data_IF_911718628463
#
_entry.id   IF_911718628463
#
_cell.length_a   1.000
_cell.length_b   1.000
_cell.length_c   1.000
_cell.angle_alpha   90.00
_cell.angle_beta   90.00
_cell.angle_gamma   90.00
#
_symmetry.space_group_name_H-M   'P 1'
#
loop_
_entity.id
_entity.type
_entity.pdbx_description
1 polymer ?
#
# COMPACT_ATOMS: atom_id res chain seq x y z
N UNK A 1 -7.75 -4.29 -12.41
CA UNK A 1 -7.80 -2.91 -13.33
C UNK A 1 -7.64 -1.09 -12.72
N UNK A 2 -6.41 -0.83 -13.06
CA UNK A 2 -6.47 0.06 -12.10
C UNK A 2 -7.35 1.46 -13.54
N UNK A 3 -8.22 2.48 -12.51
CA UNK A 3 -8.75 2.96 -12.83
C UNK A 3 -7.59 4.20 -13.34
N UNK A 4 -7.40 4.82 -14.81
CA UNK A 4 -6.30 5.61 -15.07
C UNK A 4 -7.59 7.17 -15.15
N UNK A 5 -7.41 8.26 -14.45
CA UNK A 5 -5.73 8.78 -13.75
C UNK A 5 -5.43 8.06 -12.25
N UNK A 6 -4.26 7.78 -11.55
CA UNK A 6 -4.01 7.30 -10.46
C UNK A 6 -2.81 7.31 -10.19
N UNK A 7 -2.17 8.49 -10.85
CA UNK A 7 -0.64 8.84 -10.48
C UNK A 7 -0.14 9.31 -9.60
N UNK A 8 -1.23 9.34 -8.84
CA UNK A 8 -0.78 10.54 -7.33
C UNK A 8 -1.67 10.20 -6.19
N UNK A 9 -1.58 10.60 -4.63
CA UNK A 9 -2.67 9.85 -3.66
C UNK A 9 -4.13 10.32 -3.80
N UNK A 10 -3.79 11.67 -4.34
CA UNK A 10 -5.50 12.61 -4.40
C UNK A 10 -6.28 11.33 -5.45
N UNK A 11 -5.66 11.28 -6.52
CA UNK A 11 -6.32 10.01 -7.44
C UNK A 11 -6.45 8.34 -7.38
N UNK A 12 -5.67 8.32 -5.91
CA UNK A 12 -5.70 6.90 -5.94
C UNK A 12 -7.30 5.83 -6.11
N UNK A 13 -7.04 4.88 -6.86
CA UNK A 13 -7.82 3.92 -7.05
C UNK A 13 -8.95 3.28 -5.52
N UNK A 14 -9.62 3.36 -5.25
CA UNK A 14 -10.23 3.59 -3.68
C UNK A 14 -10.66 1.56 -3.64
N UNK A 15 -10.29 1.08 -2.76
CA UNK A 15 -10.64 -0.20 -2.93
C UNK A 15 -11.30 -0.75 -1.52
N UNK A 16 -12.18 0.45 -0.85
CA UNK A 16 -12.88 -0.25 -0.01
C UNK A 16 -12.04 -0.31 1.57
N UNK A 17 -12.60 -0.96 2.17
CA UNK A 17 -12.41 -1.02 3.69
C UNK A 17 -11.86 -2.13 4.46
N UNK A 18 -10.99 -2.47 5.23
CA UNK A 18 -10.56 -3.73 5.49
C UNK A 18 -10.58 -4.36 6.86
N UNK A 19 -11.03 -4.81 7.94
CA UNK A 19 -10.80 -5.03 9.22
C UNK A 19 -9.41 -6.02 9.11
N UNK A 20 -8.83 -5.38 10.40
CA UNK A 20 -7.78 -5.88 11.00
C UNK A 20 -7.96 -7.44 11.23
N UNK A 21 -9.52 -7.93 11.61
CA UNK A 21 -9.77 -9.12 12.15
C UNK A 21 -10.06 -10.16 10.95
N UNK A 22 -9.79 -9.21 9.65
CA UNK A 22 -10.01 -10.23 8.48
C UNK A 22 -8.80 -11.10 7.88
N UNK A 23 -8.88 -12.20 8.06
CA UNK A 23 -7.40 -13.08 8.12
C UNK A 23 -7.04 -12.97 6.48
N UNK A 24 -8.40 -12.56 5.89
CA UNK A 24 -7.82 -13.46 4.17
C UNK A 24 -7.64 -12.27 3.30
N UNK A 25 -7.38 -11.02 3.67
CA UNK A 25 -7.25 -10.08 3.02
C UNK A 25 -7.44 -9.44 1.45
N UNK A 26 -7.22 -8.70 0.70
CA UNK A 26 -7.98 -8.46 -0.75
C UNK A 26 -6.17 -8.34 -1.62
N UNK A 27 -6.73 -8.91 -3.23
CA UNK A 27 -5.86 -8.57 -4.19
C UNK A 27 -6.17 -7.04 -5.12
N UNK A 28 -5.26 -6.78 -5.41
CA UNK A 28 -5.12 -5.78 -6.55
C UNK A 28 -4.64 -5.78 -8.12
N UNK A 29 -5.40 -5.69 -9.15
CA UNK A 29 -4.45 -5.87 -10.16
C UNK A 29 -4.48 -4.96 -11.01
N UNK A 30 -2.85 -4.41 -11.37
CA UNK A 30 -2.92 -3.88 -12.85
C UNK A 30 -1.69 -3.82 -13.73
N UNK A 31 -1.30 -2.92 -14.72
CA UNK A 31 -0.64 -2.73 -15.37
C UNK A 31 -0.09 -1.50 -15.15
N UNK A 32 1.37 -1.25 -15.54
CA UNK A 32 2.52 -0.32 -15.41
C UNK A 32 2.46 -0.05 -16.99
N UNK A 33 2.65 0.99 -17.91
CA UNK A 33 3.08 1.22 -18.97
C UNK A 33 4.07 1.84 -19.25
N UNK A 34 5.12 1.38 -18.79
CA UNK A 34 6.78 1.74 -18.45
C UNK A 34 7.21 1.97 -17.25
N UNK A 35 8.41 2.45 -17.68
CA UNK A 35 8.78 2.38 -16.29
C UNK A 35 8.34 3.80 -15.46
N UNK A 36 8.03 4.98 -16.10
CA UNK A 36 7.71 6.05 -15.16
C UNK A 36 6.07 5.90 -14.98
N UNK A 37 5.21 4.89 -15.38
CA UNK A 37 3.74 4.81 -15.05
C UNK A 37 4.48 4.68 -13.27
N UNK A 38 2.89 5.17 -12.68
CA UNK A 38 2.90 5.09 -11.20
C UNK A 38 1.08 4.69 -10.88
N UNK A 39 1.31 3.59 -10.17
CA UNK A 39 -0.47 3.26 -9.96
C UNK A 39 -0.57 3.60 -8.40
N UNK A 40 -1.67 4.28 -8.08
CA UNK A 40 -1.81 4.51 -6.55
C UNK A 40 -3.36 4.02 -6.32
N UNK A 41 -3.49 3.04 -5.06
CA UNK A 41 -4.38 2.46 -4.51
C UNK A 41 -5.03 2.96 -3.23
N UNK A 42 -6.05 3.20 -2.75
CA UNK A 42 -6.20 3.29 -0.83
C UNK A 42 -7.17 2.53 -0.16
N UNK A 43 -7.30 2.01 0.88
CA UNK A 43 -8.28 1.31 1.53
C UNK A 43 -7.88 2.03 2.61
N UNK A 44 -8.83 1.61 3.39
CA UNK A 44 -9.46 1.83 4.86
C UNK A 44 -9.29 0.96 5.48
N UNK A 45 -8.18 0.80 6.25
CA UNK A 45 -8.11 -0.03 7.36
C UNK A 45 -8.62 0.03 8.90
N UNK A 46 -9.74 -0.68 9.40
CA UNK A 46 -10.48 -0.10 10.32
C UNK A 46 -9.53 -1.57 11.42
N UNK A 47 -9.42 -0.50 12.49
CA UNK A 47 -8.76 -1.39 14.01
C UNK A 47 -10.17 -2.02 14.95
N UNK A 48 -10.09 -2.94 15.08
CA UNK A 48 -11.30 -3.53 15.51
C UNK A 48 -10.64 -4.39 16.94
N UNK A 49 -11.67 -4.20 17.91
CA UNK A 49 -11.09 -4.51 19.38
C UNK A 49 -10.77 -6.27 19.15
N UNK A 50 -9.44 -6.46 19.85
CA UNK A 50 -9.26 -7.40 19.80
C UNK A 50 -8.22 -7.96 19.24
N UNK A 51 -8.24 -7.36 17.76
CA UNK A 51 -7.08 -7.72 16.67
C UNK A 51 -5.73 -6.61 17.00
N UNK A 52 -5.01 -7.23 15.89
CA UNK A 52 -3.76 -6.28 15.83
C UNK A 52 -3.45 -5.78 14.71
N UNK A 53 -3.33 -4.40 14.15
CA UNK A 53 -3.06 -3.99 13.09
C UNK A 53 -2.01 -4.20 12.74
N UNK A 54 -1.88 -4.38 11.30
CA UNK A 54 0.23 -4.51 10.81
C UNK A 54 -0.20 -4.99 9.25
N UNK A 55 -0.30 -3.36 8.75
CA UNK A 55 -0.81 -3.72 7.19
C UNK A 55 0.45 -4.26 6.19
N UNK A 56 0.23 -5.05 5.41
CA UNK A 56 0.88 -6.10 4.59
C UNK A 56 0.49 -5.92 3.01
N UNK A 57 1.74 -5.96 2.40
CA UNK A 57 1.22 -6.06 1.32
C UNK A 57 2.29 -6.99 0.41
N UNK A 58 2.28 -8.01 -0.44
CA UNK A 58 2.79 -8.15 -1.14
C UNK A 58 2.96 -8.56 -2.60
N UNK A 59 3.69 -8.85 -3.54
CA UNK A 59 3.64 -9.14 -5.11
C UNK A 59 5.09 -9.85 -5.55
N UNK A 60 4.29 -10.60 -6.64
CA UNK A 60 5.82 -10.96 -7.35
C UNK A 60 6.42 -10.12 -8.39
N UNK A 61 5.33 -9.69 -9.01
CA UNK A 61 5.92 -8.57 -10.15
C UNK A 61 7.48 -7.63 -10.01
N UNK A 62 8.30 -7.97 -10.40
CA UNK A 62 9.33 -7.10 -11.07
C UNK A 62 8.94 -5.80 -10.49
N UNK A 63 8.00 -5.21 -9.89
CA UNK A 63 7.81 -3.47 -9.76
C UNK A 63 8.31 -2.69 -8.34
N UNK A 64 8.30 -1.41 -7.97
CA UNK A 64 8.30 -1.32 -6.47
C UNK A 64 6.63 -1.51 -6.03
N UNK A 65 7.10 -1.92 -5.05
CA UNK A 65 6.14 -1.69 -4.11
C UNK A 65 5.92 -1.35 -2.75
N UNK A 66 5.38 0.07 -2.58
CA UNK A 66 5.18 0.98 -1.18
C UNK A 66 3.57 0.81 -0.49
N UNK A 67 3.72 1.13 0.65
CA UNK A 67 2.43 1.02 1.48
C UNK A 67 3.11 2.65 2.24
N UNK A 68 1.53 3.30 2.66
CA UNK A 68 2.19 4.18 3.29
C UNK A 68 0.76 4.73 4.09
N UNK A 69 1.03 5.34 5.55
CA UNK A 69 -0.60 5.38 6.25
C UNK A 69 -0.68 6.89 6.27
N UNK A 70 -1.92 7.20 6.87
CA UNK A 70 -2.62 8.51 6.81
C UNK A 70 -3.42 8.11 8.32
N UNK A 71 -2.66 8.25 9.18
CA UNK A 71 -3.83 8.62 10.32
C UNK A 71 -3.16 9.74 11.25
N UNK A 72 -4.38 10.62 12.54
CA UNK A 72 -3.16 10.96 13.25
C UNK A 72 -2.24 11.34 14.01
N UNK A 73 -1.05 11.80 13.81
CA UNK A 73 0.45 11.20 14.37
C UNK A 73 1.03 9.68 13.85
N UNK A 74 1.40 9.47 12.70
CA UNK A 74 1.17 8.00 12.13
C UNK A 74 2.60 7.86 12.48
N UNK A 75 3.10 6.55 13.13
CA UNK A 75 4.48 6.37 13.49
C UNK A 75 4.57 4.78 12.79
N UNK A 76 5.39 4.28 11.71
CA UNK A 76 5.55 3.46 10.79
C UNK A 76 6.81 2.79 10.97
N UNK A 77 6.89 1.47 11.20
CA UNK A 77 8.46 1.12 11.61
C UNK A 77 8.17 -0.54 9.90
N UNK A 78 9.26 -0.43 9.87
CA UNK A 78 9.20 -1.97 8.63
C UNK A 78 9.99 -2.87 9.29
N UNK A 79 8.79 -3.81 9.36
CA UNK A 79 9.17 -5.38 9.43
C UNK A 79 9.81 -6.02 8.08
N UNK A 80 9.16 -5.47 7.20
CA UNK A 80 9.98 -6.00 5.97
C UNK A 80 9.78 -4.91 4.91
N UNK A 81 11.11 -4.65 4.14
CA UNK A 81 11.08 -3.34 3.37
C UNK A 81 11.67 -1.99 3.90
N UNK A 82 12.08 -1.62 3.40
CA UNK A 82 12.99 -0.01 3.63
C UNK A 82 11.80 1.23 3.85
N UNK A 83 12.10 1.65 5.02
CA UNK A 83 11.76 3.04 5.59
C UNK A 83 11.35 4.36 4.39
N UNK A 84 9.95 4.88 3.63
CA UNK A 84 9.94 5.78 2.88
C UNK A 84 8.80 6.88 3.26
N UNK A 85 8.68 7.89 2.85
CA UNK A 85 7.68 9.32 2.85
C UNK A 85 7.31 9.23 1.44
N UNK A 86 5.94 9.29 1.48
CA UNK A 86 5.18 9.24 0.03
C UNK A 86 5.11 11.17 -0.21
N UNK A 87 5.35 11.35 -1.52
CA UNK A 87 4.78 12.73 -1.58
C UNK A 87 4.07 13.24 -1.14
N UNK A 88 3.20 13.52 -0.74
CA UNK A 88 2.12 14.13 0.24
C UNK A 88 2.96 13.77 1.63
N UNK A 89 3.56 13.38 2.17
CA UNK A 89 4.09 13.54 3.49
C UNK A 89 3.72 12.34 4.81
N UNK A 90 3.26 11.17 4.07
CA UNK A 90 2.50 10.18 4.80
C UNK A 90 3.89 9.04 4.91
N UNK A 91 4.58 8.39 6.19
CA UNK A 91 5.01 7.59 6.49
C UNK A 91 4.90 6.08 5.66
N UNK A 92 5.66 5.24 5.48
CA UNK A 92 5.80 4.31 5.21
C UNK A 92 6.73 3.56 4.61
N UNK A 93 6.71 2.17 3.71
CA UNK A 93 8.08 1.23 3.78
C UNK A 93 7.78 0.68 1.73
N UNK A 94 8.79 1.10 1.69
CA UNK A 94 8.51 0.16 0.41
C UNK A 94 9.49 -1.03 0.37
N UNK A 95 9.24 -1.88 -0.82
CA UNK A 95 10.40 -3.06 -1.31
C UNK A 95 10.17 -2.86 -2.94
N UNK A 96 11.34 -2.73 -3.42
CA UNK A 96 11.99 -2.88 -5.26
C UNK A 96 12.00 -4.35 -5.97
N UNK A 97 11.77 -4.91 -6.97
CA UNK A 97 11.47 -5.94 -7.82
C UNK A 97 11.09 -6.76 -7.07
N UNK A 98 9.76 -6.75 -6.27
CA UNK A 98 9.03 -7.46 -5.99
C UNK A 98 8.89 -8.21 -4.58
N UNK A 99 8.33 -8.65 -3.33
CA UNK A 99 8.28 -8.96 -2.58
C UNK A 99 7.32 -8.59 -1.34
N UNK A 100 7.72 -8.07 0.03
CA UNK A 100 6.84 -8.54 0.79
C UNK A 100 6.99 -6.28 2.00
N UNK A 101 5.89 -5.60 1.59
CA UNK A 101 5.64 -4.75 2.56
C UNK A 101 5.53 -5.47 4.12
N UNK A 102 5.85 -5.11 5.02
CA UNK A 102 5.30 -5.23 6.31
C UNK A 102 5.42 -4.55 7.37
N UNK A 103 4.53 -4.08 7.72
CA UNK A 103 4.61 -2.68 8.47
C UNK A 103 4.33 -2.56 10.15
N UNK A 104 4.28 -1.83 10.87
CA UNK A 104 3.83 -1.69 12.54
C UNK A 104 2.90 -0.32 12.37
N UNK A 105 1.79 -0.04 12.73
CA UNK A 105 1.49 1.46 12.65
C UNK A 105 0.60 1.83 13.97
N UNK A 106 1.19 3.24 14.39
CA UNK A 106 0.53 3.25 16.17
C UNK A 106 0.03 4.96 15.44
N UNK A 107 -1.10 4.89 15.57
CA UNK A 107 -1.68 5.90 15.47
C UNK A 107 -2.20 7.04 16.86
N UNK A 108 -2.17 8.31 16.91
CA UNK A 108 -2.16 8.93 17.90
C UNK A 108 -4.03 8.66 18.24
N UNK A 109 -3.84 8.30 19.60
CA UNK A 109 -5.64 7.87 20.40
C UNK A 109 -6.03 6.51 20.52
N UNK A 110 -6.90 6.65 20.60
CA UNK A 110 -7.75 4.88 21.05
C UNK A 110 -7.31 3.75 19.69
N UNK A 111 -7.48 4.42 18.80
CA UNK A 111 -7.63 3.49 17.19
C UNK A 111 -6.54 3.74 16.59
N UNK A 112 -5.81 2.46 16.10
CA UNK A 112 -4.86 2.90 14.79
C UNK A 112 -5.59 2.72 12.94
N UNK A 113 -6.87 2.36 13.33
CA UNK A 113 -7.71 3.07 11.83
C UNK A 113 -6.95 4.04 10.95
N UNK A 114 -6.60 3.68 9.81
CA UNK A 114 -5.67 4.38 9.17
C UNK A 114 -6.59 4.58 7.62
N UNK A 115 -6.12 5.43 6.53
CA UNK A 115 -6.49 5.31 5.22
C UNK A 115 -4.83 5.09 4.65
N UNK A 116 -4.68 3.91 4.12
CA UNK A 116 -3.44 2.98 3.53
C UNK A 116 -3.61 3.37 2.03
N UNK A 117 -2.05 4.31 2.29
CA UNK A 117 -2.28 4.19 0.33
C UNK A 117 -1.40 3.17 -0.35
N UNK A 118 -1.60 2.07 -1.47
CA UNK A 118 -0.28 1.66 -1.89
C UNK A 118 -0.22 2.09 -3.52
N UNK A 119 1.03 2.58 -3.46
CA UNK A 119 1.90 2.75 -4.79
C UNK A 119 2.63 1.40 -5.44
N UNK A 120 2.39 1.02 -6.49
CA UNK A 120 3.23 0.41 -7.68
C UNK A 120 3.57 1.10 -8.67
N UNK A 121 5.02 0.96 -8.67
CA UNK A 121 5.41 1.81 -9.83
C UNK A 121 6.95 0.91 -10.22
N UNK A 122 7.93 2.07 -11.05
CA UNK A 122 8.93 1.26 -11.73
C UNK A 122 8.75 -0.64 -12.42
N UNK A 123 7.98 -0.37 -13.52
CA UNK A 123 7.71 -1.17 -14.27
C UNK A 123 8.51 -1.53 -15.45
N UNK A 124 8.98 -2.18 -16.00
CA UNK A 124 10.23 -2.38 -17.25
C UNK A 124 9.81 -1.31 -18.30
N UNK A 125 11.04 -0.99 -18.98
CA UNK A 125 11.15 0.33 -19.89
C UNK A 125 10.64 -0.32 -21.12
N UNK A 126 9.52 0.39 -21.99
CA UNK A 126 9.08 -0.01 -22.54
C UNK A 126 8.05 -1.00 -23.33
N UNK A 127 7.38 -1.31 -21.82
CA UNK A 127 6.61 -2.72 -21.94
C UNK A 127 5.43 -2.90 -20.84
N UNK A 128 4.56 -3.25 -21.17
CA UNK A 128 3.50 -2.94 -19.95
C UNK A 128 4.26 -4.01 -18.67
N UNK A 129 4.14 -3.81 -17.82
CA UNK A 129 4.29 -4.75 -16.66
C UNK A 129 2.76 -4.87 -15.56
N UNK A 130 2.26 -6.05 -16.00
CA UNK A 130 1.52 -6.67 -15.41
C UNK A 130 1.94 -7.08 -14.34
N UNK A 131 0.73 -6.52 -12.79
CA UNK A 131 0.84 -7.18 -11.55
C UNK A 131 0.01 -7.57 -10.92
N UNK A 132 -0.01 -8.28 -9.49
CA UNK A 132 -1.31 -8.19 -8.43
C UNK A 132 -0.38 -8.23 -7.25
N UNK A 133 -1.47 -7.56 -6.57
CA UNK A 133 -0.95 -7.25 -4.83
C UNK A 133 -1.62 -7.74 -4.27
N UNK A 134 -1.52 -8.83 -3.06
CA UNK A 134 -2.51 -9.14 -2.06
C UNK A 134 -1.72 -8.40 -0.77
N UNK A 135 -2.97 -8.06 -0.04
CA UNK A 135 -2.82 -6.82 0.82
C UNK A 135 -3.91 -6.98 1.88
N UNK A 136 -3.68 -6.73 3.15
CA UNK A 136 -3.91 -6.52 4.17
C UNK A 136 -4.12 -5.71 5.53
N UNK A 137 -4.93 -5.58 6.75
CA UNK A 137 -4.49 -4.56 7.46
C UNK A 137 -4.60 -5.34 8.67
#
# INVERSE_FOLDING_TARGET
VGFEPNENESGATNLGTINDCDGSGSTASGKLNGASDVDYYSFFGNDTAGCVVGPVASTTAKVRLCLFADCAGAKVSCSSGTPNTSPGGRPGCCVTAGGKVDMSLDCTGWTDSATIYMRVDQGAANVCTSYSVDYHY
#
